data_IF_970571496354
#
_entry.id   IF_970571496354
#
_cell.length_a   1.000
_cell.length_b   1.000
_cell.length_c   1.000
_cell.angle_alpha   90.00
_cell.angle_beta   90.00
_cell.angle_gamma   90.00
#
_symmetry.space_group_name_H-M   'P 1'
#
loop_
_entity.id
_entity.type
_entity.pdbx_description
1 polymer ?
#
# COMPACT_ATOMS: atom_id res chain seq x y z
N UNK A 1 3.58 0.97 -19.93
CA UNK A 1 4.29 0.08 -19.28
C UNK A 1 4.37 1.04 -17.96
N UNK A 2 4.33 0.37 -16.40
CA UNK A 2 4.77 0.63 -15.53
C UNK A 2 6.22 0.40 -15.61
N UNK A 3 6.96 1.84 -15.03
CA UNK A 3 8.46 1.74 -14.80
C UNK A 3 9.37 0.93 -14.37
N UNK A 4 10.13 0.03 -14.98
CA UNK A 4 11.11 -0.41 -14.48
C UNK A 4 12.25 -0.26 -14.59
N UNK A 5 13.28 -0.31 -12.99
CA UNK A 5 14.83 -0.21 -13.25
C UNK A 5 15.44 -0.99 -14.28
N UNK A 6 16.07 -0.02 -14.79
CA UNK A 6 17.13 -0.91 -15.56
C UNK A 6 18.66 -0.18 -15.22
N UNK A 7 19.73 -1.00 -14.90
CA UNK A 7 21.08 -0.49 -14.56
C UNK A 7 21.37 0.98 -16.05
N UNK A 8 22.16 1.88 -15.46
CA UNK A 8 22.63 2.86 -16.10
C UNK A 8 21.92 3.96 -16.51
N UNK A 9 20.39 3.57 -16.05
CA UNK A 9 19.35 4.89 -16.63
C UNK A 9 19.49 5.76 -15.29
N UNK A 10 19.35 6.89 -15.50
CA UNK A 10 19.19 7.84 -14.89
C UNK A 10 17.69 8.11 -14.04
N UNK A 11 16.57 7.25 -14.87
CA UNK A 11 15.43 7.29 -13.89
C UNK A 11 15.55 6.24 -12.64
N UNK A 12 16.68 5.18 -12.75
CA UNK A 12 16.93 4.72 -12.00
C UNK A 12 17.60 4.53 -10.50
N UNK A 13 18.53 5.78 -10.81
CA UNK A 13 18.74 6.33 -9.92
C UNK A 13 17.67 7.17 -8.95
N UNK A 14 17.03 7.97 -9.71
CA UNK A 14 16.29 8.49 -9.01
C UNK A 14 14.79 7.36 -7.93
N UNK A 15 14.41 6.71 -9.07
CA UNK A 15 13.64 5.50 -8.27
C UNK A 15 14.09 4.89 -6.80
N UNK A 16 15.88 5.00 -6.86
CA UNK A 16 16.46 3.95 -5.87
C UNK A 16 16.81 4.87 -4.43
N UNK A 17 16.84 6.25 -5.12
CA UNK A 17 17.56 7.66 -4.32
C UNK A 17 16.78 8.69 -3.85
N UNK A 18 15.18 8.20 -4.73
CA UNK A 18 14.32 9.40 -4.42
C UNK A 18 15.00 11.18 -4.84
N UNK A 19 16.11 11.78 -5.14
CA UNK A 19 16.61 12.50 -5.86
C UNK A 19 16.91 12.78 -7.45
N UNK A 20 17.08 13.50 -7.61
CA UNK A 20 16.94 14.63 -9.18
C UNK A 20 18.37 14.15 -9.23
N UNK A 21 19.08 13.43 -10.21
CA UNK A 21 20.70 12.84 -11.03
C UNK A 21 20.72 13.61 -11.46
N UNK A 22 20.22 14.81 -12.43
CA UNK A 22 21.14 15.81 -13.13
C UNK A 22 22.18 16.44 -13.20
N UNK A 23 22.19 16.69 -11.52
CA UNK A 23 23.48 16.72 -11.20
C UNK A 23 24.07 15.52 -10.71
N UNK A 24 25.39 15.69 -9.29
CA UNK A 24 25.78 15.24 -8.62
C UNK A 24 24.84 14.99 -7.25
N UNK A 25 24.44 13.66 -6.97
CA UNK A 25 23.50 13.25 -6.13
C UNK A 25 23.80 13.41 -4.73
N UNK A 26 23.46 14.28 -3.47
CA UNK A 26 24.17 14.85 -2.60
C UNK A 26 22.57 14.90 -1.46
N UNK A 27 22.92 14.95 -0.17
CA UNK A 27 21.94 15.23 0.88
C UNK A 27 20.87 16.30 0.56
N UNK A 28 21.11 17.01 -0.20
CA UNK A 28 20.86 18.35 -0.46
C UNK A 28 20.19 18.60 -2.23
N UNK A 29 20.37 17.72 -2.77
CA UNK A 29 20.09 17.43 -4.00
C UNK A 29 18.17 17.58 -3.67
N UNK A 30 17.81 18.00 -5.16
CA UNK A 30 16.07 17.96 -5.10
C UNK A 30 15.41 16.53 -4.99
N UNK A 31 13.93 16.61 -4.31
CA UNK A 31 13.73 15.03 -4.03
C UNK A 31 12.32 15.27 -5.13
N UNK A 32 12.44 14.14 -5.50
CA UNK A 32 11.62 13.05 -6.39
C UNK A 32 10.62 12.65 -6.10
N UNK A 33 9.48 12.77 -5.98
CA UNK A 33 7.87 11.51 -5.37
C UNK A 33 8.33 10.60 -6.37
N UNK A 34 8.57 9.44 -5.72
CA UNK A 34 8.73 8.03 -6.08
C UNK A 34 7.71 6.83 -5.76
N UNK A 35 6.82 6.10 -6.56
CA UNK A 35 5.82 5.67 -6.79
C UNK A 35 6.50 4.27 -6.46
N UNK A 36 6.30 3.80 -5.34
CA UNK A 36 6.78 2.68 -4.58
C UNK A 36 5.59 1.69 -4.00
N UNK A 37 4.66 2.31 -3.94
CA UNK A 37 3.48 1.14 -3.07
C UNK A 37 2.32 0.64 -4.39
N UNK A 38 2.46 -0.47 -4.27
CA UNK A 38 1.54 -1.52 -5.12
C UNK A 38 0.11 -1.07 -5.27
N UNK A 39 -0.66 0.17 -4.45
CA UNK A 39 -1.44 0.49 -4.79
C UNK A 39 -1.38 1.76 -5.70
N UNK A 40 -0.49 2.32 -5.19
CA UNK A 40 -0.38 3.51 -6.62
C UNK A 40 0.09 3.08 -7.76
N UNK A 41 0.80 2.18 -8.03
CA UNK A 41 1.10 1.57 -9.00
C UNK A 41 0.27 0.81 -10.18
N UNK A 42 -1.11 0.54 -9.13
CA UNK A 42 -1.97 -0.13 -9.89
C UNK A 42 -3.11 0.70 -10.41
N UNK A 43 -3.35 2.12 -9.61
CA UNK A 43 -3.91 2.88 -9.76
C UNK A 43 -2.85 3.86 -11.45
N UNK A 44 -1.83 3.81 -11.24
CA UNK A 44 -1.16 4.53 -12.58
C UNK A 44 -1.29 3.67 -13.54
N UNK A 45 -1.44 2.57 -13.95
CA UNK A 45 -1.49 1.32 -14.42
C UNK A 45 -3.34 1.50 -14.65
N UNK A 46 -4.15 1.51 -14.29
CA UNK A 46 -5.77 1.36 -14.44
C UNK A 46 -6.19 3.17 -15.33
N UNK A 47 -5.51 3.95 -15.12
CA UNK A 47 -5.52 5.69 -15.87
C UNK A 47 -4.47 5.18 -16.90
N UNK A 48 -3.65 4.29 -17.31
CA UNK A 48 -2.98 4.33 -18.75
C UNK A 48 -3.98 3.36 -19.68
N UNK A 49 -5.17 2.50 -18.91
CA UNK A 49 -6.36 1.99 -19.53
C UNK A 49 -7.37 1.82 -19.06
N UNK A 50 -7.64 3.47 -18.99
CA UNK A 50 -8.84 4.30 -18.43
C UNK A 50 -10.18 4.02 -19.29
N UNK A 51 -9.88 2.91 -20.83
CA UNK A 51 -11.02 2.85 -21.54
C UNK A 51 -11.07 1.24 -21.36
N UNK A 52 -10.77 0.94 -20.69
CA UNK A 52 -11.15 -0.49 -19.89
C UNK A 52 -12.14 -0.52 -18.98
N UNK A 53 -13.73 -1.10 -18.79
CA UNK A 53 -14.30 -1.31 -17.98
C UNK A 53 -13.71 -1.64 -16.55
N UNK A 54 -13.05 -2.53 -16.39
CA UNK A 54 -12.95 -2.88 -15.08
C UNK A 54 -11.84 -2.43 -14.48
N UNK A 55 -11.51 -0.94 -15.09
CA UNK A 55 -10.67 -0.71 -14.43
C UNK A 55 -11.38 0.95 -13.33
N UNK A 56 -12.49 0.75 -14.02
CA UNK A 56 -13.59 2.22 -13.89
C UNK A 56 -13.80 2.23 -12.41
N UNK A 57 -14.35 1.33 -11.38
CA UNK A 57 -14.33 1.78 -10.35
C UNK A 57 -13.37 1.91 -9.25
N UNK A 58 -12.00 1.96 -9.74
CA UNK A 58 -10.48 2.12 -9.61
C UNK A 58 -10.13 3.43 -9.83
N UNK A 59 -10.83 3.72 -11.09
CA UNK A 59 -10.61 5.64 -11.40
C UNK A 59 -11.32 6.21 -10.90
N UNK A 60 -12.68 6.21 -10.68
CA UNK A 60 -14.21 6.56 -10.04
C UNK A 60 -13.35 6.81 -8.77
N UNK A 61 -13.15 6.27 -7.69
CA UNK A 61 -12.72 6.24 -6.59
C UNK A 61 -11.39 7.26 -6.23
N UNK A 62 -10.71 7.24 -7.56
CA UNK A 62 -9.10 7.92 -7.33
C UNK A 62 -9.47 9.17 -7.72
N UNK A 63 -9.91 9.59 -8.61
CA UNK A 63 -11.13 10.77 -9.11
C UNK A 63 -11.26 11.53 -7.92
N UNK A 64 -12.48 11.01 -7.54
CA UNK A 64 -13.21 11.77 -6.27
C UNK A 64 -12.37 12.06 -4.97
N UNK A 65 -11.17 11.24 -4.41
CA UNK A 65 -9.97 11.59 -3.97
C UNK A 65 -9.10 12.59 -4.18
N UNK A 66 -9.04 13.18 -5.70
CA UNK A 66 -8.26 14.08 -6.40
C UNK A 66 -8.94 15.29 -6.49
N UNK A 67 -10.21 15.14 -5.80
CA UNK A 67 -11.16 16.48 -6.27
C UNK A 67 -11.51 16.47 -7.19
N UNK A 68 -11.43 15.57 -8.17
CA UNK A 68 -11.41 15.16 -9.61
C UNK A 68 -12.96 14.88 -10.42
N UNK A 69 -14.10 15.22 -9.55
CA UNK A 69 -15.14 14.11 -9.93
C UNK A 69 -15.91 14.90 -11.43
N UNK A 70 -15.31 16.15 -11.96
CA UNK A 70 -15.76 17.02 -12.71
C UNK A 70 -15.09 16.09 -14.02
N UNK A 71 -14.30 14.57 -13.64
CA UNK A 71 -13.90 14.08 -14.94
C UNK A 71 -15.07 12.42 -14.88
N UNK A 72 -15.52 12.70 -14.06
CA UNK A 72 -16.21 11.20 -14.04
C UNK A 72 -17.90 11.60 -14.59
N UNK A 73 -18.33 11.34 -15.85
CA UNK A 73 -19.61 11.54 -16.57
C UNK A 73 -19.54 10.72 -18.13
N UNK A 74 -20.98 10.98 -18.74
CA UNK A 74 -21.39 10.80 -19.95
C UNK A 74 -20.86 11.26 -21.29
N UNK A 75 -20.06 12.63 -21.15
CA UNK A 75 -20.15 14.02 -22.02
C UNK A 75 -18.51 13.70 -22.66
N UNK A 76 -18.21 14.22 -23.84
CA UNK A 76 -16.48 14.51 -24.50
C UNK A 76 -15.69 14.58 -23.69
N UNK A 77 -16.00 15.56 -22.18
CA UNK A 77 -15.05 16.26 -21.78
C UNK A 77 -14.60 14.97 -20.42
N UNK A 78 -15.02 14.15 -20.13
CA UNK A 78 -15.39 13.88 -19.03
C UNK A 78 -13.99 12.01 -19.41
N UNK A 79 -13.36 11.29 -18.83
CA UNK A 79 -12.60 10.90 -18.61
C UNK A 79 -13.09 9.01 -18.61
N UNK A 80 -14.10 9.40 -17.70
CA UNK A 80 -14.82 7.69 -17.43
C UNK A 80 -16.35 7.83 -17.38
N UNK A 81 -17.35 6.73 -17.53
CA UNK A 81 -18.42 7.21 -17.50
C UNK A 81 -18.67 6.60 -15.74
N UNK A 82 -20.18 7.66 -15.43
CA UNK A 82 -20.36 7.55 -13.93
C UNK A 82 -21.47 5.68 -14.28
N UNK A 83 -21.33 5.42 -15.26
CA UNK A 83 -22.39 4.33 -15.09
C UNK A 83 -21.25 3.17 -15.69
N UNK A 84 -21.30 1.65 -14.81
CA UNK A 84 -20.75 0.12 -14.50
C UNK A 84 -21.28 -0.76 -15.63
N UNK A 85 -20.71 -1.06 -16.92
CA UNK A 85 -21.31 -2.25 -17.87
C UNK A 85 -21.53 -3.59 -16.87
N UNK A 86 -22.54 -4.42 -16.85
CA UNK A 86 -22.84 -6.07 -16.02
C UNK A 86 -22.04 -6.87 -16.29
N UNK A 87 -21.08 -6.82 -15.27
CA UNK A 87 -20.39 -8.23 -15.70
C UNK A 87 -19.15 -7.35 -15.48
N UNK A 88 -18.49 -6.12 -15.47
CA UNK A 88 -17.55 -5.50 -15.27
C UNK A 88 -17.08 -5.31 -13.69
N UNK A 89 -15.62 -4.47 -13.54
CA UNK A 89 -15.08 -4.22 -12.30
C UNK A 89 -15.28 -5.16 -11.32
N UNK A 90 -15.13 -6.39 -11.41
CA UNK A 90 -14.94 -7.45 -10.50
C UNK A 90 -13.31 -7.48 -9.66
N UNK A 91 -12.89 -6.70 -10.45
CA UNK A 91 -11.03 -6.81 -10.14
C UNK A 91 -10.85 -5.91 -8.73
N UNK A 92 -12.05 -5.19 -8.50
CA UNK A 92 -12.04 -4.49 -6.98
C UNK A 92 -12.65 -5.06 -5.49
N UNK A 93 -12.95 -6.01 -5.70
CA UNK A 93 -13.91 -7.23 -5.20
C UNK A 93 -13.31 -8.27 -4.86
N UNK A 94 -12.51 -8.57 -5.52
CA UNK A 94 -11.25 -9.40 -5.21
C UNK A 94 -9.86 -8.56 -4.73
N UNK A 95 -9.83 -7.54 -3.88
CA UNK A 95 -8.78 -6.85 -3.51
C UNK A 95 -9.31 -6.61 -2.53
N UNK A 96 -10.85 -6.38 -1.77
CA UNK A 96 -11.38 -6.17 -0.76
C UNK A 96 -11.88 -7.25 -0.05
N UNK A 97 -11.70 -8.70 -0.40
CA UNK A 97 -12.31 -9.99 -0.08
C UNK A 97 -10.91 -10.81 0.73
N UNK A 98 -9.61 -9.97 0.55
CA UNK A 98 -7.99 -10.44 1.07
C UNK A 98 -8.15 -9.66 2.35
N UNK A 99 -8.85 -10.36 3.51
CA UNK A 99 -8.50 -9.75 4.86
C UNK A 99 -7.16 -10.20 5.15
N UNK A 100 -6.02 -10.06 5.80
CA UNK A 100 -4.83 -10.59 5.94
C UNK A 100 -5.51 -11.40 6.89
N UNK A 101 -4.94 -12.37 6.81
CA UNK A 101 -5.34 -13.61 8.18
C UNK A 101 -4.04 -13.10 8.92
N UNK A 102 -4.55 -12.81 10.29
CA UNK A 102 -3.86 -12.61 11.45
C UNK A 102 -4.07 -14.08 11.82
N UNK A 103 -2.62 -14.06 11.22
CA UNK A 103 -1.65 -15.26 11.95
C UNK A 103 -0.98 -15.15 13.51
N UNK A 104 -2.00 -14.61 14.35
CA UNK A 104 -1.76 -14.75 16.01
C UNK A 104 -2.12 -15.87 16.21
N UNK A 105 -1.33 -16.75 16.21
CA UNK A 105 -1.54 -17.63 17.29
C UNK A 105 -1.35 -17.27 18.42
N UNK A 106 -2.38 -17.91 19.82
CA UNK A 106 -2.31 -17.95 21.01
C UNK A 106 -0.92 -18.56 21.64
N UNK A 107 0.30 -17.98 22.30
CA UNK A 107 1.26 -18.14 22.77
C UNK A 107 0.28 -18.49 24.30
N UNK A 108 -0.04 -20.19 24.53
CA UNK A 108 0.02 -20.41 25.89
C UNK A 108 0.94 -20.58 26.45
N UNK A 109 1.26 -19.15 27.67
CA UNK A 109 2.42 -19.25 27.94
C UNK A 109 1.96 -20.31 29.13
N UNK A 110 2.55 -21.51 29.27
CA UNK A 110 2.59 -21.97 30.60
C UNK A 110 2.91 -20.93 31.84
N UNK A 111 1.98 -21.01 32.53
CA UNK A 111 2.41 -20.69 34.31
C UNK A 111 2.66 -21.49 35.01
N UNK A 112 4.37 -21.78 35.04
CA UNK A 112 4.59 -23.13 35.83
C UNK A 112 4.55 -22.11 37.62
N UNK A 113 4.39 -23.33 38.46
CA UNK A 113 3.67 -23.06 39.52
C UNK A 113 4.65 -22.69 40.53
N UNK A 114 4.38 -21.42 41.16
CA UNK A 114 5.53 -21.41 42.23
C UNK A 114 5.71 -22.64 43.38
N UNK A 115 6.91 -22.84 43.55
CA UNK A 115 7.03 -23.81 44.84
C UNK A 115 6.89 -22.99 45.86
N UNK A 116 6.15 -23.18 47.00
CA UNK A 116 6.17 -22.33 48.09
C UNK A 116 7.09 -23.47 49.04
N UNK A 117 8.50 -22.62 49.74
CA UNK A 117 9.23 -23.46 50.45
C UNK A 117 9.21 -22.92 51.98
N UNK A 118 8.15 -22.60 52.93
CA UNK A 118 8.46 -22.55 54.24
C UNK A 118 10.05 -23.00 55.14
N UNK A 119 10.55 -22.59 55.49
CA UNK A 119 11.29 -22.91 55.98
C UNK A 119 11.87 -22.00 57.62
N UNK A 120 10.66 -22.69 58.51
CA UNK A 120 10.98 -22.03 59.68
C UNK A 120 12.78 -22.25 59.93
N UNK A 121 13.21 -21.01 61.12
CA UNK A 121 13.90 -21.11 61.76
C UNK A 121 14.08 -20.85 63.16
N UNK A 122 14.22 -21.78 64.29
CA UNK A 122 14.11 -21.97 65.60
C UNK A 122 15.16 -20.22 66.14
N UNK A 123 14.26 -19.84 67.00
CA UNK A 123 14.88 -18.88 68.43
C UNK A 123 15.84 -20.05 68.84
N UNK A 124 17.07 -19.54 69.12
CA UNK A 124 17.54 -19.75 70.26
C UNK A 124 18.69 -18.05 71.26
N UNK A 125 18.00 -17.65 72.26
CA UNK A 125 18.36 -16.66 72.96
C UNK A 125 19.80 -17.37 73.48
N UNK A 126 20.62 -16.81 74.68
CA UNK A 126 20.45 -16.15 75.84
C UNK A 126 20.85 -14.45 75.20
#
# INVERSE_FOLDING_TARGET
>A
QTFLPTPLALATTMYHTGKNPLHKVSATSEEVSVVRGGRQRRLHKAFLRYHDPENWPLLREALQRMGRADLIGNGKKHLIPSFQPAGTGKILQRAGSRQPKSRIAPVHRAAAPAKSASKLIHARRP
#
